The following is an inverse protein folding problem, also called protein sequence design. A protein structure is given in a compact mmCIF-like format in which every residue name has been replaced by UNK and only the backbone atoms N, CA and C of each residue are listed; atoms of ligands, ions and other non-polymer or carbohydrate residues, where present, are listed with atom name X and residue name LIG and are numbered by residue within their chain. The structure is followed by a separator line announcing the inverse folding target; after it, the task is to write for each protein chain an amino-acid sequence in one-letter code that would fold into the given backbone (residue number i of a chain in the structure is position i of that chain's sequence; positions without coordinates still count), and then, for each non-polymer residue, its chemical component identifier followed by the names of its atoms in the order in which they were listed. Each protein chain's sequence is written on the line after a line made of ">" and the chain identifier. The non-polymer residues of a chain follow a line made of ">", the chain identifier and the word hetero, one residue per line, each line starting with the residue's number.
data_IF_083205318855
#
_entry.id   IF_083205318855
#
_cell.length_a   1.000
_cell.length_b   1.000
_cell.length_c   1.000
_cell.angle_alpha   90.00
_cell.angle_beta   90.00
_cell.angle_gamma   90.00
#
_symmetry.space_group_name_H-M   'P 1'
#
loop_
_entity.id
_entity.type
_entity.pdbx_description
1 polymer ?
#
# COMPACT_ATOMS: atom_id res chain seq x y z
N UNK A 1 -34.12 16.48 -36.80
CA UNK A 1 -33.93 16.46 -34.82
C UNK A 1 -34.08 15.51 -34.38
N UNK A 2 -32.96 13.91 -34.24
CA UNK A 2 -33.19 13.57 -32.50
C UNK A 2 -31.87 12.28 -32.88
N UNK A 3 -31.07 12.98 -32.82
CA UNK A 3 -29.72 12.00 -32.78
C UNK A 3 -29.38 11.67 -31.44
N UNK A 4 -30.14 10.91 -30.46
CA UNK A 4 -29.93 10.68 -29.26
C UNK A 4 -28.20 9.61 -29.31
N UNK A 5 -27.81 11.11 -28.33
CA UNK A 5 -26.21 10.38 -27.83
C UNK A 5 -26.67 9.25 -26.99
N UNK A 6 -26.56 8.37 -27.12
CA UNK A 6 -26.21 6.95 -27.05
C UNK A 6 -24.81 7.64 -25.45
N UNK A 7 -25.72 7.88 -24.51
CA UNK A 7 -24.39 8.26 -23.52
C UNK A 7 -23.86 6.72 -23.17
N UNK A 8 -22.44 6.01 -23.41
CA UNK A 8 -22.13 4.89 -22.98
C UNK A 8 -22.04 4.79 -21.53
N UNK A 9 -23.10 4.87 -20.90
CA UNK A 9 -22.52 4.42 -19.02
C UNK A 9 -21.16 4.08 -18.93
N UNK A 10 -20.42 4.81 -17.94
CA UNK A 10 -19.10 4.00 -17.49
C UNK A 10 -19.33 3.06 -16.55
N UNK A 11 -19.17 1.58 -17.16
CA UNK A 11 -19.09 0.80 -16.16
C UNK A 11 -18.44 0.26 -14.88
N UNK A 12 -17.10 1.11 -15.21
CA UNK A 12 -16.46 0.70 -14.38
C UNK A 12 -15.54 2.75 -13.89
N UNK A 13 -16.06 2.49 -12.46
CA UNK A 13 -15.94 3.34 -11.99
C UNK A 13 -15.34 3.06 -10.34
N UNK A 14 -15.11 1.72 -10.18
CA UNK A 14 -14.69 1.35 -9.02
C UNK A 14 -13.25 1.56 -8.26
N UNK A 15 -13.00 2.01 -7.27
CA UNK A 15 -11.47 1.87 -7.23
C UNK A 15 -11.00 1.99 -5.50
N UNK A 16 -10.78 1.10 -4.80
CA UNK A 16 -10.27 0.86 -3.57
C UNK A 16 -9.57 2.34 -2.61
N UNK A 17 -9.97 2.32 -1.29
CA UNK A 17 -8.88 3.45 -1.07
C UNK A 17 -7.68 2.76 -0.83
N UNK A 18 -6.93 3.81 -0.81
CA UNK A 18 -5.28 3.36 -0.99
C UNK A 18 -5.20 3.29 0.71
N UNK A 19 -4.04 2.07 1.05
CA UNK A 19 -3.47 1.21 1.67
C UNK A 19 -2.57 2.06 2.67
N UNK A 20 -1.47 3.12 2.14
CA UNK A 20 -1.09 4.08 2.39
C UNK A 20 0.26 2.84 2.70
N UNK A 21 0.92 1.96 1.81
CA UNK A 21 1.91 0.89 1.67
C UNK A 21 2.99 1.27 1.70
N UNK A 22 4.23 0.79 1.81
CA UNK A 22 5.90 1.33 1.78
C UNK A 22 6.52 1.61 3.04
N UNK A 23 7.25 2.10 2.64
CA UNK A 23 8.55 2.32 3.80
C UNK A 23 8.25 3.30 3.79
N UNK A 24 8.48 3.19 5.74
CA UNK A 24 8.34 4.09 6.70
C UNK A 24 9.66 4.92 7.29
N UNK A 25 10.21 3.88 7.34
CA UNK A 25 11.99 4.47 7.54
C UNK A 25 12.92 4.16 6.88
N UNK A 26 14.00 4.88 6.10
CA UNK A 26 14.93 4.63 5.42
C UNK A 26 16.14 4.31 6.21
N UNK A 27 16.86 3.92 5.60
CA UNK A 27 18.68 3.86 6.23
C UNK A 27 19.16 5.22 6.63
N UNK A 28 20.01 4.89 7.93
CA UNK A 28 20.17 6.41 8.76
C UNK A 28 19.60 6.60 9.69
N UNK A 29 17.81 6.55 9.74
CA UNK A 29 17.07 7.12 10.70
C UNK A 29 16.81 6.24 11.98
N UNK A 30 16.97 7.02 13.14
CA UNK A 30 17.21 6.65 14.55
C UNK A 30 15.85 6.41 14.91
N UNK A 31 15.33 5.21 14.78
CA UNK A 31 14.08 4.21 15.58
C UNK A 31 14.07 3.79 17.02
N UNK A 32 13.06 3.92 17.53
CA UNK A 32 12.99 3.30 18.90
C UNK A 32 12.36 1.79 18.42
N UNK A 33 12.92 0.50 19.73
CA UNK A 33 11.89 -0.58 19.66
C UNK A 33 10.88 -0.44 19.17
N UNK A 34 10.21 -1.54 18.25
CA UNK A 34 8.66 -1.46 17.93
C UNK A 34 8.40 -0.40 17.01
N UNK A 35 9.04 0.59 16.44
CA UNK A 35 8.81 1.35 15.23
C UNK A 35 8.83 0.58 13.97
N UNK A 36 7.99 0.79 13.11
CA UNK A 36 7.58 0.05 11.85
C UNK A 36 8.37 0.65 10.97
N UNK A 37 8.95 -0.20 10.06
CA UNK A 37 10.08 0.17 9.14
C UNK A 37 9.84 -0.42 7.46
N UNK A 38 8.41 -0.66 7.47
CA UNK A 38 8.11 -1.15 6.18
C UNK A 38 6.28 -1.44 6.31
N UNK A 39 5.37 -1.22 5.48
CA UNK A 39 4.24 -1.44 5.28
C UNK A 39 3.91 -2.42 3.55
N UNK A 40 3.69 -3.69 3.75
CA UNK A 40 3.95 -4.38 2.74
C UNK A 40 2.71 -4.96 2.62
N UNK A 41 2.92 -5.96 1.38
CA UNK A 41 1.63 -7.46 1.23
C UNK A 41 2.52 -8.32 0.43
N UNK A 42 2.67 -9.49 1.32
CA UNK A 42 4.04 -10.04 1.26
C UNK A 42 5.26 -9.90 1.17
N UNK A 43 6.14 -10.48 1.78
CA UNK A 43 7.69 -9.94 2.28
C UNK A 43 8.33 -9.68 0.52
N UNK A 44 8.23 -8.31 0.37
CA UNK A 44 8.83 -7.74 -0.51
C UNK A 44 10.26 -7.46 0.30
N UNK A 45 10.75 -7.25 1.23
CA UNK A 45 11.91 -7.02 1.87
C UNK A 45 11.74 -7.67 3.22
N UNK A 46 12.56 -8.54 3.34
CA UNK A 46 12.60 -9.95 4.25
C UNK A 46 13.29 -8.99 5.97
N UNK A 47 12.97 -9.60 7.05
CA UNK A 47 13.34 -9.03 8.37
C UNK A 47 14.63 -9.49 8.29
N UNK A 48 15.64 -8.48 8.34
CA UNK A 48 17.03 -8.38 9.33
C UNK A 48 17.09 -8.81 10.68
N UNK A 49 18.19 -8.70 10.38
CA UNK A 49 18.90 -8.94 12.20
C UNK A 49 18.07 -7.84 12.96
N UNK A 50 17.46 -8.31 14.39
CA UNK A 50 16.49 -7.54 15.13
C UNK A 50 15.86 -6.55 14.94
N UNK A 51 14.86 -7.04 13.80
CA UNK A 51 13.52 -7.26 12.96
C UNK A 51 13.01 -7.85 13.07
N UNK A 52 11.35 -7.51 13.59
CA UNK A 52 9.98 -9.02 13.68
C UNK A 52 9.58 -8.55 12.14
N UNK A 53 8.96 -9.45 12.06
CA UNK A 53 7.58 -9.43 11.10
C UNK A 53 6.43 -9.91 11.42
N UNK A 54 5.54 -9.15 11.57
CA UNK A 54 4.27 -8.74 11.45
C UNK A 54 3.33 -10.09 10.70
N UNK A 55 1.68 -10.39 10.90
CA UNK A 55 1.03 -11.43 10.33
C UNK A 55 0.28 -10.91 9.16
N UNK A 56 0.76 -9.76 8.80
CA UNK A 56 0.54 -8.67 8.16
C UNK A 56 1.74 -8.84 6.94
N UNK A 57 2.83 -9.03 7.23
CA UNK A 57 4.02 -9.02 6.83
C UNK A 57 4.95 -7.80 7.10
N UNK A 58 4.26 -6.65 7.78
CA UNK A 58 4.89 -5.70 8.06
C UNK A 58 5.92 -5.85 8.71
#
# INVERSE_FOLDING_TARGET
>A
MAHKKAGGSTRNGRDSESKRLGVKRYGGEIVKAGSIIVRQRGTRFHPGINVGCGRDHT
#
